data_IF_453880029037
#
_entry.id   IF_453880029037
#
_cell.length_a   1.000
_cell.length_b   1.000
_cell.length_c   1.000
_cell.angle_alpha   90.00
_cell.angle_beta   90.00
_cell.angle_gamma   90.00
#
_symmetry.space_group_name_H-M   'P 1'
#
loop_
_entity.id
_entity.type
_entity.pdbx_description
1 polymer ?
#
# COMPACT_ATOMS: atom_id res chain seq x y z
N UNK A 1 -5.57 23.81 -1.75
CA UNK A 1 -4.76 22.64 -1.31
C UNK A 1 -5.27 21.17 -1.79
N UNK A 2 -4.16 20.61 -2.17
CA UNK A 2 -3.98 19.22 -3.10
C UNK A 2 -4.90 18.07 -1.79
N UNK A 3 -5.86 18.03 -1.56
CA UNK A 3 -6.34 16.84 -0.18
C UNK A 3 -5.58 15.11 -1.40
N UNK A 4 -4.43 15.23 -1.40
CA UNK A 4 -4.14 14.07 -1.95
C UNK A 4 -3.88 12.93 -1.02
N UNK A 5 -4.90 12.04 -0.95
CA UNK A 5 -4.77 10.67 -0.38
C UNK A 5 -3.24 9.81 -0.69
N UNK A 6 -3.26 8.53 0.14
CA UNK A 6 -2.15 7.69 0.18
C UNK A 6 -2.67 6.17 0.26
N UNK A 7 -2.40 5.50 -0.16
CA UNK A 7 -2.91 3.89 -0.09
C UNK A 7 -1.22 3.06 0.07
N UNK A 8 -1.27 2.12 0.88
CA UNK A 8 -0.39 0.94 0.66
C UNK A 8 -0.86 0.19 -0.10
N UNK A 9 0.08 -0.34 -0.65
CA UNK A 9 0.15 -1.88 -1.61
C UNK A 9 1.44 -2.66 -1.15
N UNK A 10 1.34 -3.98 -0.23
CA UNK A 10 2.60 -4.29 -0.19
C UNK A 10 2.62 -5.57 -1.04
N UNK A 11 3.60 -6.13 -1.54
CA UNK A 11 4.08 -7.01 -2.17
C UNK A 11 4.35 -8.40 -1.17
N UNK A 12 3.92 -9.33 -0.87
CA UNK A 12 3.58 -10.39 -0.22
C UNK A 12 4.39 -11.36 -0.75
N UNK A 13 5.21 -12.69 0.00
CA UNK A 13 6.02 -13.64 0.12
C UNK A 13 5.14 -14.51 -0.10
N UNK A 14 4.21 -14.95 0.73
CA UNK A 14 2.84 -15.61 0.99
C UNK A 14 1.66 -15.01 1.37
N UNK A 15 0.46 -15.44 0.51
CA UNK A 15 -1.06 -15.07 1.20
C UNK A 15 -0.86 -13.59 0.12
N UNK A 16 -2.09 -13.19 0.64
CA UNK A 16 -2.89 -12.02 0.02
C UNK A 16 -2.77 -11.36 0.53
N UNK A 17 -2.39 -9.59 -0.32
CA UNK A 17 -2.37 -8.34 0.40
C UNK A 17 -3.53 -7.68 1.03
N UNK A 18 -4.63 -8.01 0.54
CA UNK A 18 -5.79 -7.95 1.18
C UNK A 18 -6.53 -8.43 2.55
N UNK A 19 -5.55 -9.62 3.09
CA UNK A 19 -5.26 -10.02 4.46
C UNK A 19 -5.05 -8.90 5.38
N UNK A 20 -4.34 -7.95 4.83
CA UNK A 20 -3.53 -6.47 6.07
C UNK A 20 -4.75 -5.59 5.90
N UNK A 21 -4.95 -5.01 7.14
CA UNK A 21 -5.97 -3.77 7.33
C UNK A 21 -5.29 -3.50 6.56
N UNK A 22 -4.18 -2.68 6.91
CA UNK A 22 -3.43 -0.81 6.37
C UNK A 22 -3.62 -0.96 5.22
N UNK A 23 -3.63 -1.73 4.44
CA UNK A 23 -4.12 -2.30 2.65
C UNK A 23 -4.89 -1.61 2.60
N UNK A 24 -6.48 -1.02 3.33
CA UNK A 24 -7.25 -0.25 2.87
C UNK A 24 -7.74 0.71 3.25
N UNK A 25 -6.94 1.43 4.17
CA UNK A 25 -7.00 2.81 4.49
C UNK A 25 -6.17 3.61 3.67
N UNK A 26 -6.89 4.87 3.84
CA UNK A 26 -6.57 6.05 2.68
C UNK A 26 -5.28 7.04 4.16
N UNK A 27 -4.77 7.49 3.42
CA UNK A 27 -3.71 8.26 4.64
C UNK A 27 -3.68 9.47 3.97
N UNK A 28 -3.65 10.91 5.02
CA UNK A 28 -3.79 12.69 4.78
C UNK A 28 -1.90 12.99 4.35
N UNK A 29 -1.58 12.42 4.44
CA UNK A 29 -0.53 12.51 4.44
C UNK A 29 0.75 11.17 4.05
N UNK A 30 1.76 11.73 3.21
CA UNK A 30 3.30 10.48 3.16
C UNK A 30 3.48 9.84 4.22
N UNK A 31 3.87 10.82 5.29
CA UNK A 31 4.46 10.62 6.84
C UNK A 31 3.33 9.54 7.40
N UNK A 32 2.10 9.86 7.62
CA UNK A 32 1.14 8.90 8.10
C UNK A 32 1.41 7.61 7.09
N UNK A 33 1.22 8.17 5.73
CA UNK A 33 1.57 6.47 5.22
C UNK A 33 2.75 5.14 5.52
N UNK A 34 4.04 6.26 5.83
CA UNK A 34 5.46 5.59 6.04
C UNK A 34 5.43 5.21 7.20
N UNK A 35 4.36 5.14 8.44
CA UNK A 35 4.30 5.03 9.38
C UNK A 35 3.64 4.02 9.84
N UNK A 36 2.34 3.64 9.16
CA UNK A 36 1.99 2.40 8.59
C UNK A 36 2.60 1.26 7.56
N UNK A 37 3.21 1.78 6.95
CA UNK A 37 4.07 0.85 5.56
C UNK A 37 5.03 0.81 7.08
N UNK A 38 5.54 0.67 8.19
CA UNK A 38 6.90 0.29 9.40
C UNK A 38 6.09 -0.77 9.93
N UNK A 39 4.61 -0.83 10.21
CA UNK A 39 3.81 -1.52 10.81
C UNK A 39 3.64 -2.89 10.29
N UNK A 40 3.20 -2.84 9.10
CA UNK A 40 3.21 -3.72 8.01
C UNK A 40 4.11 -4.76 7.84
N UNK A 41 5.80 -4.22 8.12
CA UNK A 41 6.75 -5.02 8.47
C UNK A 41 6.93 -6.16 9.36
N UNK A 42 6.26 -6.22 10.29
CA UNK A 42 5.86 -7.01 11.45
C UNK A 42 5.57 -8.27 11.27
N UNK A 43 4.62 -8.05 10.13
CA UNK A 43 4.04 -8.85 9.32
C UNK A 43 5.76 -10.19 8.23
N UNK A 44 6.18 -11.16 8.88
CA UNK A 44 7.12 -11.59 7.95
C UNK A 44 6.86 -12.07 6.49
N UNK A 45 5.61 -12.31 5.98
CA UNK A 45 5.00 -12.39 4.72
C UNK A 45 5.12 -11.09 3.99
N UNK A 46 5.34 -9.73 4.57
CA UNK A 46 5.70 -8.58 3.75
C UNK A 46 6.87 -8.18 3.06
N UNK A 47 6.93 -8.16 1.71
CA UNK A 47 8.82 -8.33 1.37
C UNK A 47 8.90 -6.94 1.08
N UNK A 48 8.32 -5.78 0.86
CA UNK A 48 7.93 -4.77 0.31
C UNK A 48 6.94 -3.63 0.24
N UNK A 49 6.54 -2.86 0.76
CA UNK A 49 5.45 -1.86 0.49
C UNK A 49 5.87 -0.61 -0.38
N UNK A 50 4.79 -0.24 -1.18
CA UNK A 50 4.64 0.60 -2.22
C UNK A 50 3.92 1.68 -1.21
N UNK A 51 4.25 3.10 -1.19
CA UNK A 51 2.84 4.07 -0.74
C UNK A 51 2.51 4.34 -1.70
N UNK A 52 1.45 4.79 -2.79
CA UNK A 52 0.94 5.27 -3.71
C UNK A 52 -0.37 6.31 -3.84
N UNK A 53 0.15 7.65 -4.10
CA UNK A 53 -0.65 8.38 -4.05
C UNK A 53 -2.74 8.60 -4.95
N UNK A 54 -3.25 8.45 -4.35
CA UNK A 54 -5.08 8.30 -4.85
C UNK A 54 -5.14 9.92 -5.87
N UNK A 55 -5.25 9.38 -6.89
CA UNK A 55 -5.26 10.16 -8.34
C UNK A 55 -5.79 9.15 -9.57
N UNK A 56 -6.45 9.98 -10.50
CA UNK A 56 -6.77 9.76 -11.57
C UNK A 56 -6.34 9.43 -12.82
N UNK A 57 -5.55 7.86 -12.34
CA UNK A 57 -4.17 7.34 -12.88
C UNK A 57 -3.82 6.03 -12.10
N UNK A 58 -4.43 5.16 -12.58
CA UNK A 58 -4.26 3.68 -11.41
C UNK A 58 -3.27 2.93 -12.25
N UNK A 59 -3.01 1.56 -11.75
CA UNK A 59 -2.48 0.21 -12.21
C UNK A 59 -3.33 -0.29 -13.30
N UNK A 60 -3.19 -0.43 -14.78
CA UNK A 60 -3.77 -0.86 -15.57
C UNK A 60 -3.77 -1.89 -15.84
N UNK A 61 -2.55 -2.66 -16.25
CA UNK A 61 -2.91 -4.44 -15.97
C UNK A 61 -1.24 -5.38 -15.41
N UNK A 62 -1.79 -6.92 -14.82
CA UNK A 62 -0.57 -7.45 -14.94
C UNK A 62 -0.82 -8.71 -16.25
N UNK A 63 0.00 -8.77 -16.87
CA UNK A 63 0.26 -9.79 -17.89
C UNK A 63 0.88 -10.75 -17.15
N UNK A 64 0.50 -11.95 -17.20
CA UNK A 64 0.84 -13.27 -16.66
C UNK A 64 0.76 -14.40 -18.17
N UNK A 65 2.18 -15.79 -18.03
CA UNK A 65 2.42 -16.19 -19.42
C UNK A 65 1.30 -17.60 -19.41
#
# INVERSE_FOLDING_TARGET
>A
MDTRQFRLRPTMKQGTASSIPETWQHYGSVEDARTAAKQMYHDDRVLRVMIVADGSGTFVEWIDR
#
